data_IF_127054894367
#
_entry.id   IF_127054894367
#
_cell.length_a   1.000
_cell.length_b   1.000
_cell.length_c   1.000
_cell.angle_alpha   90.00
_cell.angle_beta   90.00
_cell.angle_gamma   90.00
#
_symmetry.space_group_name_H-M   'P 1'
#
loop_
_entity.id
_entity.type
_entity.pdbx_description
1 polymer ?
#
# COMPACT_ATOMS: atom_id res chain seq x y z
N UNK A 1 -4.25 1.85 24.17
CA UNK A 1 -4.21 0.93 24.46
C UNK A 1 -4.19 -0.62 23.61
N UNK A 2 -3.53 -1.01 23.50
CA UNK A 2 -3.47 -2.12 22.03
C UNK A 2 -3.72 -3.63 22.91
N UNK A 3 -4.05 -4.69 22.60
CA UNK A 3 -4.00 -5.95 22.96
C UNK A 3 -2.74 -6.47 23.61
N UNK A 4 -1.38 -6.16 23.19
CA UNK A 4 0.03 -6.06 24.19
C UNK A 4 -0.37 -6.06 25.27
N UNK A 5 -0.30 -4.61 25.86
CA UNK A 5 -1.08 -3.73 26.88
C UNK A 5 -1.89 -4.43 27.88
N UNK A 6 -2.80 -5.67 27.30
CA UNK A 6 -3.95 -5.90 28.42
C UNK A 6 -4.25 -7.40 28.46
N UNK A 7 -2.83 -8.54 28.24
CA UNK A 7 -3.28 -9.62 28.11
C UNK A 7 -1.54 -10.27 28.64
N UNK A 8 -1.79 -10.99 29.33
CA UNK A 8 -0.42 -11.84 29.51
C UNK A 8 0.44 -12.23 28.59
N UNK A 9 -0.80 -13.19 27.86
CA UNK A 9 -0.23 -13.91 26.28
C UNK A 9 -1.12 -13.20 25.47
N UNK A 10 -0.72 -12.76 24.03
CA UNK A 10 -1.44 -12.05 23.40
C UNK A 10 -0.77 -12.37 22.47
N UNK A 11 -1.60 -13.13 21.39
CA UNK A 11 -1.99 -13.82 19.69
C UNK A 11 -2.38 -12.92 18.97
N UNK A 12 -1.24 -12.67 18.00
CA UNK A 12 -1.71 -11.66 17.20
C UNK A 12 -1.42 -12.60 15.29
N UNK A 13 -2.27 -12.64 14.99
CA UNK A 13 -2.23 -13.17 13.76
C UNK A 13 -1.88 -12.34 12.54
N UNK A 14 -0.92 -12.19 11.20
CA UNK A 14 -0.20 -11.85 10.23
C UNK A 14 -0.54 -12.56 9.06
N UNK A 15 -0.07 -12.23 8.04
CA UNK A 15 -0.20 -13.07 6.38
C UNK A 15 1.25 -12.95 6.35
N UNK A 16 2.15 -13.77 5.42
CA UNK A 16 3.27 -13.71 4.76
C UNK A 16 3.50 -13.38 3.09
N UNK A 17 2.30 -13.80 2.97
CA UNK A 17 2.24 -13.46 1.11
C UNK A 17 1.79 -11.87 0.42
N UNK A 18 1.56 -11.66 -0.13
CA UNK A 18 1.61 -10.29 -1.24
C UNK A 18 0.91 -9.33 -0.41
N UNK A 19 0.71 -7.91 -0.36
CA UNK A 19 -0.64 -7.34 -0.56
C UNK A 19 -1.55 -7.50 -1.73
N UNK A 20 -2.70 -8.02 -1.63
CA UNK A 20 -3.33 -7.96 -2.80
C UNK A 20 -4.34 -6.61 -3.30
N UNK A 21 -4.24 -6.10 -4.54
CA UNK A 21 -4.58 -5.26 -5.11
C UNK A 21 -5.24 -5.06 -6.26
N UNK A 22 -5.75 -4.22 -6.10
CA UNK A 22 -7.03 -3.80 -7.22
C UNK A 22 -7.06 -2.59 -7.89
N UNK A 23 -7.04 -2.65 -9.08
CA UNK A 23 -6.85 -1.14 -10.00
C UNK A 23 -8.26 -0.37 -10.57
N UNK A 24 -9.47 -1.82 -10.22
CA UNK A 24 -10.71 -1.02 -10.65
C UNK A 24 -11.03 -0.03 -9.10
N UNK A 25 -11.02 -0.51 -7.89
CA UNK A 25 -11.20 0.21 -7.16
C UNK A 25 -10.10 1.38 -6.96
N UNK A 26 -8.42 1.26 -7.00
CA UNK A 26 -7.89 2.30 -6.58
C UNK A 26 -8.12 3.49 -7.66
N UNK A 27 -8.83 2.84 -9.15
CA UNK A 27 -9.35 4.57 -9.86
C UNK A 27 -10.46 4.84 -9.23
N UNK A 28 -11.03 4.38 -8.74
CA UNK A 28 -12.39 4.56 -7.98
C UNK A 28 -12.17 5.62 -7.23
N UNK A 29 -11.24 5.09 -5.99
CA UNK A 29 -10.89 6.22 -4.89
C UNK A 29 -10.46 6.80 -4.97
N UNK A 30 -9.30 7.14 -5.92
CA UNK A 30 -8.56 8.10 -6.95
C UNK A 30 -9.48 9.29 -7.44
N UNK A 31 -10.38 8.58 -7.93
CA UNK A 31 -11.07 9.87 -8.99
C UNK A 31 -12.21 10.82 -7.49
N UNK A 32 -12.30 10.18 -6.36
CA UNK A 32 -12.56 10.82 -5.82
C UNK A 32 -12.47 11.53 -4.38
N UNK A 33 -11.05 11.63 -4.35
CA UNK A 33 -9.98 11.58 -3.20
C UNK A 33 -8.93 12.95 -3.83
N UNK A 34 -8.45 12.31 -4.93
CA UNK A 34 -7.12 13.09 -5.95
C UNK A 34 -5.67 12.69 -5.27
N UNK A 35 -5.16 13.45 -5.54
CA UNK A 35 -3.32 13.28 -5.91
C UNK A 35 -2.79 13.70 -4.16
N UNK A 36 -3.50 15.54 -3.50
CA UNK A 36 -2.98 15.26 -2.26
C UNK A 36 -3.50 14.98 -1.17
N UNK A 37 -4.58 14.17 -1.36
CA UNK A 37 -5.36 12.92 -0.57
C UNK A 37 -4.64 11.18 -0.42
N UNK A 38 -4.24 11.10 -1.53
CA UNK A 38 -3.51 9.98 -1.77
C UNK A 38 -2.25 10.42 -1.15
N UNK A 39 -1.36 11.01 -1.27
CA UNK A 39 -0.13 11.28 -0.65
C UNK A 39 -0.33 11.48 1.03
N UNK A 40 -1.16 12.57 1.37
CA UNK A 40 -0.71 12.94 2.54
C UNK A 40 -1.40 11.55 3.78
N UNK A 41 -2.71 10.88 3.16
CA UNK A 41 -3.34 9.96 4.39
C UNK A 41 -2.62 8.60 4.00
N UNK A 42 -2.17 8.30 2.61
CA UNK A 42 -1.92 6.85 2.02
C UNK A 42 -0.23 6.92 2.41
N UNK A 43 0.51 7.32 1.48
CA UNK A 43 1.77 7.47 1.72
C UNK A 43 2.65 7.95 2.64
N UNK A 44 2.58 9.27 2.65
CA UNK A 44 3.03 9.80 4.03
C UNK A 44 2.85 8.82 5.45
N UNK A 45 1.70 7.97 5.50
CA UNK A 45 1.55 7.15 6.60
C UNK A 45 1.85 6.05 6.87
N UNK A 46 2.86 5.26 5.66
CA UNK A 46 3.20 4.43 5.78
C UNK A 46 4.53 4.05 6.68
N UNK A 47 4.53 3.40 7.41
CA UNK A 47 5.23 3.63 8.55
C UNK A 47 6.92 3.63 8.23
N UNK A 48 6.94 2.24 6.97
CA UNK A 48 8.02 2.01 6.56
C UNK A 48 8.43 2.66 5.02
N UNK A 49 7.20 3.37 4.04
CA UNK A 49 7.76 4.18 3.00
C UNK A 49 7.59 2.85 1.59
N UNK A 50 7.00 1.49 2.33
CA UNK A 50 7.33 0.68 1.30
C UNK A 50 5.69 1.00 -0.31
N UNK A 51 5.26 1.77 0.09
CA UNK A 51 4.50 2.47 -0.76
C UNK A 51 4.63 3.55 -1.22
N UNK A 52 5.03 3.49 -3.09
CA UNK A 52 5.77 4.41 -3.58
C UNK A 52 4.81 4.93 -4.76
N UNK A 53 4.81 5.98 -5.05
CA UNK A 53 4.13 6.45 -6.36
C UNK A 53 5.29 6.94 -7.68
N UNK A 54 5.04 5.78 -8.28
CA UNK A 54 5.96 5.76 -9.59
C UNK A 54 5.19 6.18 -11.00
N UNK A 55 5.34 6.34 -11.87
CA UNK A 55 4.89 6.83 -13.05
C UNK A 55 4.46 5.23 -13.70
N UNK A 56 3.79 4.96 -14.43
CA UNK A 56 2.91 3.51 -15.33
C UNK A 56 4.41 3.15 -15.67
N UNK A 57 5.30 3.52 -16.19
CA UNK A 57 6.32 2.81 -17.19
C UNK A 57 7.45 2.74 -16.56
N UNK A 58 7.64 3.00 -15.03
CA UNK A 58 8.96 2.35 -14.23
C UNK A 58 8.68 1.92 -13.05
N UNK A 59 7.34 0.97 -13.27
CA UNK A 59 7.10 0.06 -12.17
C UNK A 59 7.86 -0.89 -11.68
N UNK A 60 7.95 -1.71 -11.46
CA UNK A 60 8.89 -2.77 -10.50
C UNK A 60 8.14 -4.25 -10.88
N UNK A 61 8.75 -4.81 -11.83
CA UNK A 61 7.98 -6.01 -12.12
C UNK A 61 8.61 -7.47 -11.43
N UNK A 62 9.00 -7.44 -9.92
CA UNK A 62 9.57 -8.14 -9.34
C UNK A 62 8.46 -9.25 -8.36
N UNK A 63 8.39 -10.16 -8.03
CA UNK A 63 7.62 -11.22 -7.81
C UNK A 63 7.40 -10.35 -6.29
N UNK A 64 7.90 -9.71 -5.55
CA UNK A 64 7.49 -9.06 -4.29
C UNK A 64 6.38 -8.23 -4.22
N UNK A 65 6.30 -7.62 -5.94
CA UNK A 65 6.24 -5.90 -5.74
C UNK A 65 4.38 -5.96 -6.58
N UNK A 66 3.53 -5.65 -5.70
CA UNK A 66 2.68 -5.20 -6.31
C UNK A 66 1.91 -3.83 -6.76
N UNK A 67 1.85 -3.91 -7.94
CA UNK A 67 1.55 -2.86 -8.74
C UNK A 67 -0.27 -2.63 -9.33
N UNK A 68 -0.06 -0.81 -9.09
CA UNK A 68 -1.69 -0.63 -9.00
C UNK A 68 -1.87 0.53 -10.11
N UNK A 69 -2.54 0.55 -11.08
CA UNK A 69 -2.51 1.63 -11.61
C UNK A 69 -4.15 2.62 -11.30
N UNK A 70 -3.47 4.19 -10.68
CA UNK A 70 -4.45 5.02 -10.33
C UNK A 70 -5.26 5.91 -11.54
N UNK A 71 -4.34 5.88 -12.38
CA UNK A 71 -4.27 6.92 -14.03
C UNK A 71 -3.90 6.27 -14.58
N UNK A 72 -3.65 6.72 -15.90
CA UNK A 72 -2.84 6.60 -17.00
C UNK A 72 -1.56 6.75 -17.04
N UNK A 73 -1.27 7.44 -16.45
CA UNK A 73 0.83 8.33 -16.11
C UNK A 73 1.03 7.54 -14.67
N UNK A 74 0.40 7.33 -13.65
CA UNK A 74 0.81 7.20 -12.45
C UNK A 74 -0.22 5.98 -11.74
N UNK A 75 1.21 5.11 -11.24
CA UNK A 75 0.81 3.65 -10.96
C UNK A 75 1.40 3.66 -9.16
N UNK A 76 0.50 2.82 -8.25
CA UNK A 76 1.12 2.79 -6.87
C UNK A 76 1.92 1.92 -7.02
N UNK A 77 3.23 1.54 -6.58
CA UNK A 77 4.04 0.29 -6.13
C UNK A 77 3.86 0.27 -4.78
N UNK A 78 3.79 -1.15 -4.19
CA UNK A 78 3.91 -1.35 -2.91
C UNK A 78 5.07 -2.34 -3.08
N UNK A 79 6.32 -2.59 -2.21
CA UNK A 79 7.47 -3.70 -1.68
C UNK A 79 7.08 -4.51 -0.61
N UNK A 80 6.43 -5.83 -1.10
CA UNK A 80 5.92 -6.74 -0.15
C UNK A 80 7.21 -6.86 0.98
N UNK A 81 8.11 -6.56 0.26
CA UNK A 81 9.22 -7.69 1.13
C UNK A 81 9.65 -6.36 2.42
N UNK A 82 9.43 -4.81 1.70
CA UNK A 82 9.75 -3.69 3.07
C UNK A 82 8.42 -3.64 3.49
N UNK A 83 7.54 -4.25 3.71
CA UNK A 83 5.93 -3.49 4.06
C UNK A 83 5.54 -4.71 5.46
N UNK A 84 7.05 -3.70 6.38
CA UNK A 84 6.40 -4.76 7.67
C UNK A 84 7.15 -3.96 8.55
#
# INVERSE_FOLDING_TARGET
MNSIQRSDMAVIGTWRDNIRSDATLARKWFAKHGMTELVNDVLSRCPTHAIQLKASKGVGKAAEISSVALDDSQSLEIDNKNCV
#
